data_IF_667610317503
#
_entry.id   IF_667610317503
#
_cell.length_a   1.000
_cell.length_b   1.000
_cell.length_c   1.000
_cell.angle_alpha   90.00
_cell.angle_beta   90.00
_cell.angle_gamma   90.00
#
_symmetry.space_group_name_H-M   'P 1'
#
loop_
_entity.id
_entity.type
_entity.pdbx_description
1 polymer ?
#
# COMPACT_ATOMS: atom_id res chain seq x y z
N UNK A 1 -11.22 14.41 22.08
CA UNK A 1 -10.30 15.15 22.43
C UNK A 1 -8.58 14.71 22.82
N UNK A 2 -7.82 14.82 21.80
CA UNK A 2 -6.63 14.36 22.67
C UNK A 2 -6.38 14.37 24.54
N UNK A 3 -6.15 13.32 25.06
CA UNK A 3 -6.23 13.35 26.87
C UNK A 3 -4.96 14.88 26.87
N UNK A 4 -4.79 15.75 27.36
CA UNK A 4 -4.07 16.80 27.97
C UNK A 4 -3.19 16.20 28.48
N UNK A 5 -3.11 15.20 29.01
CA UNK A 5 -2.05 14.81 30.43
C UNK A 5 -2.18 12.94 29.97
N UNK A 6 -0.68 13.00 30.09
CA UNK A 6 -0.23 11.56 30.17
C UNK A 6 -0.68 10.55 31.14
N UNK A 7 -1.18 9.64 30.84
CA UNK A 7 -1.15 8.35 32.20
C UNK A 7 0.39 8.62 33.24
N UNK A 8 -0.15 8.52 34.65
CA UNK A 8 1.26 9.04 35.21
C UNK A 8 1.74 7.69 35.31
N UNK A 9 1.56 6.11 34.99
CA UNK A 9 2.29 5.04 35.28
C UNK A 9 3.25 5.10 33.83
N UNK A 10 2.74 5.59 32.81
CA UNK A 10 3.38 5.89 31.91
C UNK A 10 4.28 6.43 31.62
N UNK A 11 4.15 7.71 32.10
CA UNK A 11 5.25 9.03 32.56
C UNK A 11 6.59 8.01 33.32
N UNK A 12 5.92 7.59 34.48
CA UNK A 12 7.35 7.05 35.21
C UNK A 12 7.90 5.92 34.52
N UNK A 13 7.54 5.22 33.92
CA UNK A 13 7.72 4.30 32.80
C UNK A 13 8.96 4.73 31.79
N UNK A 14 8.48 5.78 31.21
CA UNK A 14 9.29 7.24 30.32
C UNK A 14 10.73 7.78 31.12
N UNK A 15 10.44 7.98 32.00
CA UNK A 15 11.78 8.67 33.01
C UNK A 15 12.75 7.52 33.51
N UNK A 16 12.09 6.17 33.13
CA UNK A 16 13.32 5.37 33.58
C UNK A 16 14.01 4.93 32.21
N UNK A 17 13.72 5.48 31.19
CA UNK A 17 14.57 5.47 29.72
C UNK A 17 16.29 6.07 30.11
N UNK A 18 17.27 4.95 29.75
CA UNK A 18 18.49 5.51 30.08
C UNK A 18 19.20 6.06 29.35
N UNK A 19 18.51 6.59 27.76
CA UNK A 19 19.07 7.05 26.83
C UNK A 19 18.17 8.43 26.27
N UNK A 20 18.97 8.97 25.27
CA UNK A 20 18.32 10.17 24.48
C UNK A 20 17.27 9.54 23.70
N UNK A 21 15.63 10.00 23.37
CA UNK A 21 14.97 9.18 22.55
C UNK A 21 14.82 10.14 21.26
N UNK A 22 15.37 11.35 21.21
CA UNK A 22 15.36 12.35 20.32
C UNK A 22 16.64 11.32 19.49
N UNK A 23 17.83 11.33 19.96
CA UNK A 23 18.77 10.85 19.80
C UNK A 23 17.97 9.22 18.46
N UNK A 24 17.87 8.62 19.56
CA UNK A 24 17.25 7.11 18.85
C UNK A 24 16.38 7.49 17.92
N UNK A 25 15.38 8.31 17.99
CA UNK A 25 14.44 8.71 17.02
C UNK A 25 15.23 9.03 15.65
N UNK A 26 15.84 9.98 15.74
CA UNK A 26 16.86 10.68 14.33
C UNK A 26 17.56 9.27 13.93
N UNK A 27 18.48 8.59 14.48
CA UNK A 27 18.92 7.53 14.22
C UNK A 27 18.25 6.19 13.75
N UNK A 28 17.15 5.78 13.90
CA UNK A 28 15.84 4.99 13.55
C UNK A 28 15.37 5.39 12.21
N UNK A 29 15.08 6.86 12.25
CA UNK A 29 14.39 6.87 11.35
C UNK A 29 15.56 7.80 9.90
N UNK A 30 16.76 8.04 10.59
CA UNK A 30 17.55 7.84 9.26
C UNK A 30 17.84 9.70 9.23
N UNK A 31 17.64 10.77 10.61
CA UNK A 31 18.25 11.59 10.24
C UNK A 31 16.57 12.77 10.43
N UNK A 32 17.29 13.96 10.55
CA UNK A 32 16.37 15.26 10.87
C UNK A 32 14.88 15.26 9.62
N UNK A 33 15.91 15.33 8.66
CA UNK A 33 15.23 15.41 7.78
C UNK A 33 13.49 14.59 6.79
N UNK A 34 14.36 13.55 7.22
CA UNK A 34 13.33 12.21 7.48
C UNK A 34 12.19 12.47 8.06
N UNK A 35 12.83 12.57 9.36
CA UNK A 35 12.07 12.66 10.32
C UNK A 35 10.94 13.41 9.97
N UNK A 36 11.28 14.97 9.44
CA UNK A 36 10.60 16.19 9.76
C UNK A 36 9.57 15.82 8.35
N UNK A 37 9.89 14.77 7.22
CA UNK A 37 8.72 14.67 6.01
C UNK A 37 8.11 13.48 6.55
N UNK A 38 8.60 12.65 7.30
CA UNK A 38 7.06 11.52 8.39
C UNK A 38 5.99 12.50 9.01
N UNK A 39 6.73 13.66 9.96
CA UNK A 39 5.67 14.34 10.48
C UNK A 39 4.72 15.05 9.85
N UNK A 40 5.43 15.25 8.72
CA UNK A 40 4.80 16.19 7.96
C UNK A 40 3.58 15.52 7.16
N UNK A 41 4.15 14.70 6.64
CA UNK A 41 3.05 13.51 6.19
C UNK A 41 2.03 13.06 7.10
N UNK A 42 2.42 12.49 8.36
CA UNK A 42 1.57 12.41 9.56
C UNK A 42 0.49 13.15 9.90
N UNK A 43 0.85 14.19 9.99
CA UNK A 43 -0.05 15.58 10.46
C UNK A 43 -0.47 15.84 9.24
N UNK A 44 -0.65 15.87 7.74
CA UNK A 44 -1.58 16.13 6.74
C UNK A 44 -2.54 14.86 6.68
N UNK A 45 -2.49 13.88 7.26
CA UNK A 45 -3.39 12.79 7.40
C UNK A 45 -4.32 12.69 8.49
N UNK A 46 -3.17 12.95 9.73
CA UNK A 46 -4.07 12.88 10.88
C UNK A 46 -5.34 14.24 11.37
N UNK A 47 -4.83 14.77 10.85
CA UNK A 47 -5.80 16.10 11.12
C UNK A 47 -6.90 16.53 9.35
N UNK A 48 -6.94 15.30 8.77
CA UNK A 48 -8.08 15.08 7.95
C UNK A 48 -9.09 14.56 7.86
N UNK A 49 -10.64 15.54 8.21
CA UNK A 49 -11.32 15.35 8.60
C UNK A 49 -12.00 13.34 7.81
N UNK A 50 -11.73 12.92 6.36
CA UNK A 50 -12.09 12.32 6.21
C UNK A 50 -11.17 11.15 6.46
N UNK A 51 -10.36 11.15 7.61
CA UNK A 51 -9.68 9.59 8.44
C UNK A 51 -10.24 9.78 9.53
N UNK A 52 -10.93 10.48 10.06
CA UNK A 52 -11.39 10.48 11.29
C UNK A 52 -12.58 9.69 11.35
N UNK A 53 -12.64 8.40 12.22
CA UNK A 53 -14.08 7.02 11.77
C UNK A 53 -14.59 7.92 13.20
N UNK A 54 -16.17 7.60 12.91
CA UNK A 54 -16.89 8.47 13.53
C UNK A 54 -17.41 6.74 14.29
N UNK A 55 -17.61 6.15 13.99
CA UNK A 55 -17.83 4.81 14.18
C UNK A 55 -16.71 3.91 14.72
N UNK A 56 -16.26 3.43 15.62
CA UNK A 56 -14.69 2.73 15.96
C UNK A 56 -14.74 1.39 14.93
N UNK A 57 -13.96 1.02 14.64
CA UNK A 57 -13.45 0.13 13.38
C UNK A 57 -14.11 -1.28 13.94
N UNK A 58 -13.84 -1.55 15.27
CA UNK A 58 -14.38 -2.99 15.63
C UNK A 58 -15.79 -3.43 15.82
N UNK A 59 -16.30 -2.17 15.82
CA UNK A 59 -18.14 -2.42 15.48
C UNK A 59 -18.71 -1.93 14.33
N UNK A 60 -17.70 -2.28 13.21
CA UNK A 60 -18.09 -2.47 11.65
C UNK A 60 -18.58 -3.77 11.55
N UNK A 61 -19.35 -4.10 10.55
CA UNK A 61 -19.61 -5.48 9.83
C UNK A 61 -18.34 -5.65 8.97
N UNK A 62 -18.04 -6.71 8.47
CA UNK A 62 -17.28 -6.70 7.47
C UNK A 62 -17.01 -5.96 5.87
N UNK A 63 -18.47 -6.25 5.79
CA UNK A 63 -19.24 -5.34 4.31
C UNK A 63 -19.14 -3.77 4.56
N UNK A 64 -19.54 -3.27 6.30
CA UNK A 64 -18.97 -1.67 6.29
C UNK A 64 -17.46 -1.60 6.62
N UNK A 65 -17.07 -2.75 6.72
CA UNK A 65 -15.38 -2.22 6.87
C UNK A 65 -14.83 -2.08 5.61
N UNK A 66 -14.87 -2.73 4.84
CA UNK A 66 -14.69 -2.84 3.25
C UNK A 66 -15.23 -1.65 2.72
N UNK A 67 -16.54 -0.83 2.58
CA UNK A 67 -16.59 -0.08 2.07
C UNK A 67 -15.92 1.35 2.56
N UNK A 68 -15.88 1.43 4.10
CA UNK A 68 -15.15 2.40 4.91
C UNK A 68 -13.41 2.20 4.34
N UNK A 69 -12.62 0.92 4.00
CA UNK A 69 -11.38 1.35 3.58
C UNK A 69 -11.17 1.52 1.99
N UNK A 70 -12.67 1.33 1.35
CA UNK A 70 -12.48 1.84 0.31
C UNK A 70 -12.81 3.34 -0.60
N UNK A 71 -13.46 3.95 0.67
CA UNK A 71 -13.82 5.30 1.07
C UNK A 71 -12.44 6.06 1.57
N UNK A 72 -11.84 5.31 2.34
CA UNK A 72 -10.35 6.21 2.90
C UNK A 72 -9.62 5.74 1.85
N UNK A 73 -9.14 4.93 1.01
CA UNK A 73 -8.37 4.66 0.08
C UNK A 73 -8.29 5.57 -1.16
N UNK A 74 -9.69 5.60 -1.38
CA UNK A 74 -10.02 6.64 -2.97
C UNK A 74 -9.68 7.99 -2.18
N UNK A 75 -10.34 8.40 -1.31
CA UNK A 75 -9.80 9.89 -0.28
C UNK A 75 -8.20 10.34 -0.18
N UNK A 76 -7.58 9.28 0.36
CA UNK A 76 -5.56 9.62 0.41
C UNK A 76 -5.36 9.67 -0.90
N UNK A 77 -5.94 8.38 -2.13
CA UNK A 77 -5.28 8.72 -3.42
C UNK A 77 -5.33 10.31 -4.08
N UNK A 78 -6.92 10.47 -3.72
CA UNK A 78 -7.17 11.98 -4.49
C UNK A 78 -6.63 13.02 -4.10
N UNK A 79 -5.92 12.83 -2.48
CA UNK A 79 -5.24 14.17 -1.85
C UNK A 79 -4.24 13.94 -2.25
N UNK A 80 -3.66 12.50 -2.29
CA UNK A 80 -2.05 12.75 -2.74
C UNK A 80 -1.96 12.95 -3.75
N UNK A 81 -2.68 12.43 -4.81
CA UNK A 81 -2.49 13.52 -6.17
C UNK A 81 -2.68 14.66 -6.05
N UNK A 82 -3.44 15.36 -5.19
CA UNK A 82 -3.69 16.78 -5.83
C UNK A 82 -2.57 17.78 -5.13
N UNK A 83 -2.13 17.02 -3.56
CA UNK A 83 -0.68 17.27 -2.97
C UNK A 83 0.61 17.34 -4.11
N UNK A 84 0.64 15.97 -5.05
CA UNK A 84 1.46 16.27 -6.04
C UNK A 84 1.24 17.37 -7.03
N UNK A 85 -0.02 17.31 -7.60
CA UNK A 85 0.47 18.43 -8.37
C UNK A 85 0.68 20.14 -8.10
N UNK A 86 0.14 20.13 -7.30
CA UNK A 86 0.46 21.28 -6.31
C UNK A 86 2.29 21.74 -5.64
N UNK A 87 2.82 20.34 -5.78
CA UNK A 87 3.67 20.80 -5.44
C UNK A 87 5.50 20.87 -6.70
N UNK A 88 4.49 20.44 -7.75
CA UNK A 88 5.07 20.70 -9.47
C UNK A 88 6.48 19.56 -9.24
N UNK A 89 6.75 18.56 -8.28
CA UNK A 89 7.36 17.76 -8.23
C UNK A 89 7.37 16.10 -8.52
N UNK A 90 7.25 15.84 -9.94
CA UNK A 90 6.99 14.70 -10.21
C UNK A 90 7.50 13.56 -10.12
N UNK A 91 7.71 13.42 -8.87
CA UNK A 91 8.42 12.14 -8.04
C UNK A 91 7.28 11.35 -7.70
N UNK A 92 7.41 9.79 -8.25
CA UNK A 92 6.39 8.96 -7.57
C UNK A 92 6.71 7.56 -6.92
N UNK A 93 8.17 8.43 -5.84
CA UNK A 93 8.44 7.46 -4.98
C UNK A 93 6.96 7.82 -3.79
N UNK A 94 6.86 9.07 -3.72
CA UNK A 94 5.93 9.20 -2.64
C UNK A 94 4.39 8.38 -2.26
N UNK A 95 4.20 8.28 -3.71
CA UNK A 95 2.76 7.32 -3.91
C UNK A 95 2.91 5.90 -3.37
N UNK A 96 4.27 5.17 -3.52
CA UNK A 96 4.73 3.84 -3.10
C UNK A 96 4.99 4.50 -1.19
N UNK A 97 5.27 4.84 -1.09
CA UNK A 97 5.45 5.24 0.19
C UNK A 97 4.33 5.62 0.80
N UNK A 98 3.68 6.08 0.31
CA UNK A 98 1.95 6.68 1.33
C UNK A 98 0.92 5.78 0.93
N UNK A 99 0.93 4.80 -0.43
CA UNK A 99 -0.25 4.25 -0.70
C UNK A 99 0.46 2.38 -0.74
N UNK A 100 1.59 1.88 -0.92
CA UNK A 100 2.07 0.57 -0.81
C UNK A 100 2.60 0.67 0.58
N UNK A 101 3.09 1.55 1.37
CA UNK A 101 4.36 1.61 2.39
C UNK A 101 3.61 1.86 4.13
N UNK A 102 4.06 1.80 5.13
CA UNK A 102 3.72 1.52 6.25
C UNK A 102 2.91 3.10 6.71
N UNK A 103 2.95 4.43 5.81
CA UNK A 103 2.08 5.06 6.36
C UNK A 103 0.48 5.07 6.06
N UNK A 104 0.56 4.05 4.58
CA UNK A 104 -0.72 3.78 4.01
C UNK A 104 -1.25 2.75 4.96
N UNK A 105 -0.90 2.00 5.66
CA UNK A 105 -1.01 0.54 6.73
C UNK A 105 -1.40 1.25 7.50
N UNK A 106 -1.03 2.27 8.52
CA UNK A 106 -1.19 3.14 9.37
C UNK A 106 -2.42 3.38 9.77
N UNK A 107 -2.98 4.02 8.37
CA UNK A 107 -4.08 4.57 8.20
C UNK A 107 -5.27 3.80 8.45
N UNK A 108 -4.92 2.68 7.00
CA UNK A 108 -6.16 1.55 6.47
C UNK A 108 -5.49 0.73 7.73
N UNK A 109 -5.56 0.19 8.43
CA UNK A 109 -4.73 -0.85 9.47
C UNK A 109 -5.48 -2.25 8.99
N UNK A 110 -6.79 -2.45 8.52
CA UNK A 110 -7.52 -3.42 7.97
C UNK A 110 -7.27 -4.16 6.97
N UNK A 111 -6.50 -3.34 5.94
CA UNK A 111 -6.47 -4.14 4.80
C UNK A 111 -6.28 -2.29 3.57
N UNK A 112 -5.09 -2.31 2.90
CA UNK A 112 -5.96 -1.23 1.41
C UNK A 112 -6.05 -1.61 0.31
N UNK A 113 -7.10 -1.77 0.01
CA UNK A 113 -7.57 -2.14 -1.60
C UNK A 113 -6.68 -1.78 -2.48
N UNK A 114 -5.64 -0.50 -2.52
CA UNK A 114 -4.81 -0.38 -3.40
C UNK A 114 -3.04 -0.73 -3.36
N UNK A 115 -3.21 -1.71 -1.80
CA UNK A 115 -1.97 -2.00 -1.77
C UNK A 115 -0.56 -2.81 -2.34
N UNK A 116 -1.34 -4.03 -2.60
CA UNK A 116 -0.64 -4.64 -3.53
C UNK A 116 -0.71 -3.73 -4.65
N UNK A 117 -1.26 -3.34 -5.14
CA UNK A 117 -1.52 -2.47 -6.67
C UNK A 117 0.02 -1.31 -6.77
N UNK A 118 0.30 -0.79 -5.57
CA UNK A 118 1.31 0.17 -5.56
C UNK A 118 2.69 -0.92 -5.12
N UNK A 119 2.47 -1.77 -4.32
CA UNK A 119 3.34 -3.04 -3.41
C UNK A 119 3.99 -3.72 -4.64
N UNK A 120 3.38 -4.13 -5.46
CA UNK A 120 3.44 -5.36 -6.49
C UNK A 120 3.28 -4.89 -7.64
N UNK A 121 2.15 -4.62 -8.07
CA UNK A 121 1.47 -4.63 -9.74
C UNK A 121 2.36 -3.73 -10.20
N UNK A 122 2.67 -2.40 -9.71
CA UNK A 122 3.72 -1.19 -10.39
C UNK A 122 5.30 -1.85 -10.02
N UNK A 123 5.94 -1.99 -9.47
CA UNK A 123 6.87 -2.94 -9.57
C UNK A 123 7.28 -3.43 -10.63
N UNK A 124 6.19 -4.97 -10.66
CA UNK A 124 6.34 -6.10 -11.39
C UNK A 124 6.50 -5.24 -13.09
N UNK A 125 5.20 -4.20 -13.12
CA UNK A 125 5.65 -3.22 -14.62
C UNK A 125 6.72 -2.61 -14.80
N UNK A 126 7.60 -2.03 -13.76
CA UNK A 126 8.78 -1.65 -13.54
C UNK A 126 9.90 -2.23 -14.17
N UNK A 127 9.94 -3.44 -13.50
CA UNK A 127 11.03 -4.44 -13.58
C UNK A 127 11.17 -5.64 -14.32
N UNK A 128 9.69 -5.82 -14.77
CA UNK A 128 9.51 -6.90 -16.03
C UNK A 128 8.87 -6.31 -17.44
N UNK A 129 8.32 -5.77 -17.55
CA UNK A 129 8.15 -4.92 -18.70
C UNK A 129 9.26 -4.51 -20.02
N UNK A 130 9.00 -4.30 -21.16
CA UNK A 130 9.71 -3.50 -22.11
C UNK A 130 9.45 -2.38 -21.45
N UNK A 131 10.30 -1.29 -22.49
CA UNK A 131 10.66 0.23 -22.50
C UNK A 131 8.58 0.23 -23.16
N UNK A 132 8.22 -0.19 -24.28
CA UNK A 132 6.72 -0.25 -24.71
C UNK A 132 5.64 -0.64 -23.93
N UNK A 133 5.78 -1.64 -22.96
CA UNK A 133 4.88 -1.45 -22.54
C UNK A 133 4.95 -0.82 -21.30
N UNK A 134 6.05 -0.80 -20.44
CA UNK A 134 5.68 0.27 -19.52
C UNK A 134 5.35 2.02 -19.67
N UNK A 135 5.97 1.79 -21.02
CA UNK A 135 4.82 3.24 -21.84
C UNK A 135 3.17 3.23 -21.76
N UNK A 136 3.15 2.08 -22.29
CA UNK A 136 1.63 1.82 -22.18
C UNK A 136 1.04 1.82 -21.40
N UNK A 137 1.54 0.77 -19.90
CA UNK A 137 0.21 0.59 -18.77
C UNK A 137 0.61 1.32 -17.31
N UNK A 138 2.26 1.47 -17.44
CA UNK A 138 2.86 2.39 -16.66
C UNK A 138 2.23 3.65 -15.78
N UNK A 139 1.63 4.73 -16.83
CA UNK A 139 1.17 6.37 -16.82
C UNK A 139 -0.04 5.80 -16.41
N UNK A 140 -1.03 4.82 -16.79
CA UNK A 140 -2.55 4.42 -16.59
C UNK A 140 -2.35 3.59 -14.93
N UNK A 141 -1.04 2.75 -15.09
CA UNK A 141 -1.48 2.18 -13.58
C UNK A 141 -1.21 3.42 -12.36
N UNK A 142 0.08 4.67 -12.59
CA UNK A 142 0.32 5.40 -11.70
C UNK A 142 -0.77 6.57 -11.50
N UNK A 143 -1.61 6.46 -12.30
CA UNK A 143 -2.82 7.57 -12.32
C UNK A 143 -4.27 6.32 -11.26
N UNK A 144 -4.04 5.45 -11.44
CA UNK A 144 -5.34 4.93 -11.31
C UNK A 144 -6.68 4.22 -12.02
N UNK A 145 -5.79 4.43 -13.06
CA UNK A 145 -6.98 4.27 -14.38
C UNK A 145 -6.91 2.55 -14.87
N UNK A 146 -5.38 2.17 -14.13
CA UNK A 146 -5.63 0.64 -14.49
C UNK A 146 -5.07 0.15 -12.90
N UNK A 147 -6.20 -0.27 -12.37
CA UNK A 147 -6.05 -1.49 -11.01
C UNK A 147 -5.58 -2.66 -11.52
N UNK A 148 -4.72 -3.16 -10.43
CA UNK A 148 -3.95 -4.53 -10.63
C UNK A 148 -3.32 -5.01 -9.74
N UNK A 149 -3.12 -6.30 -9.97
CA UNK A 149 -2.74 -7.12 -8.23
C UNK A 149 -1.52 -7.74 -9.01
N UNK A 150 -0.50 -8.66 -8.03
CA UNK A 150 0.04 -9.52 -8.21
C UNK A 150 0.12 -11.17 -8.27
N UNK A 151 -0.41 -11.76 -9.15
CA UNK A 151 -1.51 -12.90 -9.14
C UNK A 151 -0.18 -14.49 -9.42
N UNK A 152 0.36 -14.53 -8.45
CA UNK A 152 1.45 -15.78 -8.48
C UNK A 152 0.97 -17.30 -7.87
N UNK A 153 0.38 -17.46 -6.61
CA UNK A 153 0.64 -17.68 -5.34
C UNK A 153 -0.68 -18.69 -6.23
N UNK A 154 -1.16 -19.79 -6.29
CA UNK A 154 -2.02 -20.69 -6.56
C UNK A 154 -2.66 -21.81 -5.15
N UNK A 155 -3.67 -22.18 -5.37
CA UNK A 155 -4.32 -23.07 -4.01
C UNK A 155 -3.70 -24.08 -3.56
N UNK A 156 -2.86 -24.35 -4.81
CA UNK A 156 -1.70 -25.57 -4.04
C UNK A 156 -0.60 -25.50 -3.58
N UNK A 157 -0.27 -24.06 -4.59
CA UNK A 157 1.26 -23.72 -4.57
C UNK A 157 1.49 -22.45 -4.66
N UNK A 158 2.12 -22.22 -3.25
CA UNK A 158 2.38 -20.88 -3.01
C UNK A 158 4.33 -20.73 -2.82
N UNK A 159 4.63 -21.45 -2.22
CA UNK A 159 6.46 -21.48 -1.42
C UNK A 159 7.14 -22.07 -3.03
N UNK A 160 6.65 -23.24 -3.71
CA UNK A 160 7.34 -24.17 -4.57
C UNK A 160 6.96 -24.01 -5.87
N UNK A 161 7.50 -22.40 -6.56
CA UNK A 161 7.34 -22.49 -7.45
C UNK A 161 7.39 -22.96 -9.17
N UNK A 162 8.21 -24.03 -8.53
CA UNK A 162 8.38 -24.81 -9.94
C UNK A 162 7.50 -26.00 -9.82
N UNK A 163 6.32 -25.90 -9.31
CA UNK A 163 5.29 -26.70 -8.88
C UNK A 163 3.99 -26.34 -9.36
N UNK A 164 4.18 -25.03 -9.63
CA UNK A 164 2.74 -23.67 -10.55
C UNK A 164 2.28 -24.68 -11.55
N UNK A 165 0.71 -24.62 -11.70
CA UNK A 165 0.32 -25.40 -12.60
C UNK A 165 -0.82 -24.77 -13.83
N UNK A 166 -0.84 -23.77 -13.50
CA UNK A 166 -1.28 -22.55 -14.34
C UNK A 166 -0.26 -22.72 -15.97
N UNK A 167 -0.78 -22.70 -16.86
CA UNK A 167 -0.05 -22.36 -18.02
C UNK A 167 -0.27 -21.27 -18.99
N UNK A 168 0.95 -21.02 -19.70
CA UNK A 168 0.69 -20.03 -20.56
C UNK A 168 1.30 -20.66 -22.14
N UNK A 169 0.51 -21.30 -22.57
CA UNK A 169 0.77 -21.88 -23.96
C UNK A 169 0.85 -20.51 -25.21
N UNK A 170 1.73 -20.65 -25.91
CA UNK A 170 1.65 -19.80 -26.99
C UNK A 170 1.25 -20.60 -28.55
N UNK A 171 0.19 -19.58 -28.96
CA UNK A 171 -0.45 -20.03 -30.27
C UNK A 171 0.08 -19.29 -31.53
N UNK A 172 0.70 -19.98 -32.29
CA UNK A 172 1.47 -19.29 -33.30
C UNK A 172 0.65 -18.66 -34.53
N UNK A 173 -0.67 -19.15 -34.60
CA UNK A 173 -1.31 -18.87 -35.23
C UNK A 173 -2.29 -17.55 -35.08
N UNK A 174 -2.29 -17.01 -33.83
CA UNK A 174 -3.36 -16.26 -33.54
C UNK A 174 -2.16 -15.39 -32.99
N UNK A 175 -0.84 -15.49 -32.69
CA UNK A 175 -0.07 -14.58 -32.16
C UNK A 175 -0.13 -14.36 -30.31
N UNK A 176 -0.79 -15.50 -29.73
CA UNK A 176 -1.47 -15.32 -28.37
C UNK A 176 -0.61 -16.33 -27.36
N UNK A 177 -0.99 -15.66 -26.17
CA UNK A 177 -0.41 -16.82 -25.45
C UNK A 177 -2.05 -17.02 -24.34
N UNK A 178 -2.50 -18.33 -24.79
CA UNK A 178 -3.90 -19.32 -23.92
C UNK A 178 -3.63 -19.51 -22.28
N UNK A 179 -3.99 -18.97 -21.53
CA UNK A 179 -3.88 -19.12 -20.22
C UNK A 179 -4.97 -19.68 -19.52
N UNK A 180 -4.81 -21.06 -19.13
CA UNK A 180 -5.08 -22.04 -18.25
C UNK A 180 -5.22 -22.05 -16.62
N UNK A 181 -6.19 -22.12 -16.39
CA UNK A 181 -6.46 -23.04 -14.96
C UNK A 181 -6.73 -24.73 -15.16
N UNK A 182 -6.00 -25.44 -15.37
CA UNK A 182 -6.11 -26.98 -15.54
C UNK A 182 -6.73 -27.72 -14.28
N UNK A 183 -6.79 -27.33 -13.00
CA UNK A 183 -7.38 -28.37 -12.29
C UNK A 183 -7.51 -26.74 -11.04
N UNK A 184 -8.39 -27.48 -10.08
CA UNK A 184 -8.51 -27.03 -8.53
C UNK A 184 -7.62 -25.93 -8.18
N UNK A 185 -6.82 -26.84 -8.10
CA UNK A 185 -5.72 -26.78 -7.22
C UNK A 185 -4.88 -25.33 -7.83
N UNK A 186 -5.05 -24.89 -9.54
CA UNK A 186 -4.03 -23.96 -10.07
C UNK A 186 -4.67 -22.59 -9.95
N UNK A 187 -6.31 -22.54 -9.55
CA UNK A 187 -6.18 -21.20 -9.02
C UNK A 187 -5.77 -20.40 -8.51
N UNK A 188 -5.46 -19.54 -8.51
CA UNK A 188 -5.18 -18.02 -8.20
C UNK A 188 -5.30 -17.81 -6.89
N UNK A 189 -4.58 -18.09 -5.65
CA UNK A 189 -5.07 -17.70 -4.75
C UNK A 189 -4.13 -17.12 -3.41
N UNK A 190 -4.85 -16.06 -2.84
CA UNK A 190 -4.05 -15.27 -1.99
C UNK A 190 -3.49 -13.98 -2.64
N UNK A 191 -3.89 -13.49 -4.15
CA UNK A 191 -3.77 -12.30 -4.44
C UNK A 191 -4.83 -11.14 -3.75
N UNK A 192 -3.84 -10.25 -3.00
CA UNK A 192 -4.47 -9.15 -2.52
C UNK A 192 -5.11 -7.88 -3.61
N UNK A 193 -5.93 -6.99 -3.76
CA UNK A 193 -6.16 -6.06 -3.94
C UNK A 193 -8.22 -6.26 -3.95
#
# INVERSE_FOLDING_TARGET
MPASTVNKDLQAERDKGSFDRNEFTLWWVGGKEKLKEKQDLESFLANDPDFHNETPIHFLSHKELYEETIRQATAIFRKVRKFHEDRGNGDPSNYMQILGGLLGNGIIRQGNPLGIHFAMFVPALLGHGSPEQQAEWLPRALKCQLLGTYAQTELGHGTFLRGLETTATYDERAEEFVLESPTLSSYKWWPGG
#
